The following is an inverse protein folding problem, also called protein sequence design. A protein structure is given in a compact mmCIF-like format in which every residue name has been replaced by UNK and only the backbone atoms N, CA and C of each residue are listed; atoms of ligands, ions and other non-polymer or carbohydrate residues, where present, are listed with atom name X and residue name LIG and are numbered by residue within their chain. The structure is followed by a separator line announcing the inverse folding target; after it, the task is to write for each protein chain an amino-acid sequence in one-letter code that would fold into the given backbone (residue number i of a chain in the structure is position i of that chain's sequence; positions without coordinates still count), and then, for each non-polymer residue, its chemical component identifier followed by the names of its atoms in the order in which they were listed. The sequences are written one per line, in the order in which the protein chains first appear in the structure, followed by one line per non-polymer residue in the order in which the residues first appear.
data_IF_093299979883
#
_entry.id   IF_093299979883
#
_cell.length_a   1.000
_cell.length_b   1.000
_cell.length_c   1.000
_cell.angle_alpha   90.00
_cell.angle_beta   90.00
_cell.angle_gamma   90.00
#
_symmetry.space_group_name_H-M   'P 1'
#
loop_
_entity.id
_entity.type
_entity.pdbx_description
1 polymer ?
#
# COMPACT_ATOMS: atom_id res chain seq x y z
N UNK A 1 -22.44 -5.71 14.92
CA UNK A 1 -21.42 -6.39 15.20
C UNK A 1 -22.10 -7.47 15.57
N UNK A 2 -21.64 -8.89 15.05
CA UNK A 2 -21.93 -10.10 15.91
C UNK A 2 -21.57 -10.16 17.38
N UNK A 3 -22.18 -10.67 17.98
CA UNK A 3 -21.77 -10.32 19.83
C UNK A 3 -20.89 -11.66 20.03
N UNK A 4 -20.97 -12.64 19.51
CA UNK A 4 -20.13 -14.06 20.03
C UNK A 4 -18.56 -13.43 18.56
N UNK A 5 -18.61 -12.69 17.56
CA UNK A 5 -17.37 -12.54 17.61
C UNK A 5 -16.80 -11.42 18.40
N UNK A 6 -17.53 -10.58 18.86
CA UNK A 6 -16.69 -9.41 19.27
C UNK A 6 -16.12 -10.17 20.55
N UNK A 7 -16.85 -11.52 21.47
CA UNK A 7 -16.32 -12.17 22.36
C UNK A 7 -14.82 -12.50 22.05
N UNK A 8 -15.10 -13.69 20.75
CA UNK A 8 -14.04 -13.77 20.39
C UNK A 8 -12.54 -12.84 20.15
N UNK A 9 -12.93 -11.91 19.38
CA UNK A 9 -11.61 -11.11 19.22
C UNK A 9 -11.19 -10.46 20.75
N UNK A 10 -12.37 -9.82 21.86
CA UNK A 10 -11.55 -10.35 23.03
C UNK A 10 -10.42 -11.27 23.86
N UNK A 11 -11.29 -12.36 23.82
CA UNK A 11 -10.37 -13.57 24.16
C UNK A 11 -8.89 -13.55 23.53
N UNK A 12 -8.69 -13.81 22.25
CA UNK A 12 -7.49 -13.34 21.68
C UNK A 12 -7.14 -12.41 22.04
N UNK A 13 -7.62 -10.90 22.11
CA UNK A 13 -6.79 -10.11 22.49
C UNK A 13 -6.23 -10.08 23.82
N UNK A 14 -7.05 -10.49 24.75
CA UNK A 14 -6.24 -10.72 25.99
C UNK A 14 -4.62 -11.87 25.80
N UNK A 15 -4.49 -12.70 25.30
CA UNK A 15 -3.24 -13.30 24.95
C UNK A 15 -2.20 -12.77 24.63
N UNK A 16 -2.65 -11.63 23.94
CA UNK A 16 -1.31 -11.01 23.32
C UNK A 16 -0.42 -10.02 24.37
N UNK A 17 0.79 -10.20 23.88
CA UNK A 17 1.25 -8.76 24.66
C UNK A 17 1.36 -7.98 24.41
N UNK A 18 1.22 -6.67 24.97
CA UNK A 18 1.02 -5.48 24.97
C UNK A 18 1.38 -4.58 23.06
N UNK A 19 2.76 -5.22 22.80
CA UNK A 19 3.18 -4.53 21.45
C UNK A 19 2.15 -4.80 20.38
N UNK A 20 1.68 -6.72 20.43
CA UNK A 20 0.69 -7.20 19.56
C UNK A 20 -0.56 -6.60 19.93
N UNK A 21 -1.27 -6.17 20.90
CA UNK A 21 -2.06 -5.95 21.22
C UNK A 21 -2.27 -4.06 20.31
N UNK A 22 -1.23 -3.26 20.60
CA UNK A 22 -1.03 -2.02 19.65
C UNK A 22 -1.04 -2.08 18.51
N UNK A 23 -0.85 -3.93 17.77
CA UNK A 23 -0.66 -3.63 16.22
C UNK A 23 -2.04 -4.23 16.03
N UNK A 24 -2.74 -4.58 16.49
CA UNK A 24 -4.02 -5.14 16.24
C UNK A 24 -5.14 -4.10 16.36
N UNK A 25 -4.86 -2.85 17.23
CA UNK A 25 -5.60 -1.78 17.22
C UNK A 25 -5.36 -1.15 16.04
N UNK A 26 -4.33 -0.51 15.83
CA UNK A 26 -3.76 -0.11 14.53
C UNK A 26 -4.48 -0.79 13.21
N UNK A 27 -4.20 -1.72 12.66
CA UNK A 27 -5.14 -2.87 11.85
C UNK A 27 -6.63 -2.46 12.14
N UNK A 28 -7.37 -2.64 12.99
CA UNK A 28 -8.66 -2.26 13.17
C UNK A 28 -8.95 -1.03 12.48
N UNK A 29 -8.23 0.33 12.99
CA UNK A 29 -8.40 1.59 12.76
C UNK A 29 -7.69 1.39 11.09
N UNK A 30 -7.20 1.17 10.22
CA UNK A 30 -7.13 1.07 9.53
C UNK A 30 -7.98 0.29 8.29
N UNK A 31 -8.16 -0.63 8.81
CA UNK A 31 -9.73 -1.41 8.37
C UNK A 31 -10.98 -0.47 8.56
N UNK A 32 -11.31 0.11 9.69
CA UNK A 32 -12.96 1.28 10.01
C UNK A 32 -12.31 2.56 8.90
N UNK A 33 -10.98 2.48 8.38
CA UNK A 33 -10.82 3.69 7.19
C UNK A 33 -11.08 3.39 5.97
N UNK A 34 -11.61 1.96 5.87
CA UNK A 34 -11.74 1.16 4.27
C UNK A 34 -12.51 2.10 2.98
N UNK A 35 -12.36 3.50 3.15
CA UNK A 35 -12.14 4.12 2.07
C UNK A 35 -10.85 4.44 2.27
N UNK A 36 -9.80 3.88 1.21
CA UNK A 36 -8.36 4.50 1.01
C UNK A 36 -8.54 5.55 0.94
N UNK A 37 -8.08 6.77 2.00
CA UNK A 37 -7.68 8.20 1.31
C UNK A 37 -6.51 8.13 0.79
N UNK A 38 -6.82 8.38 -0.22
CA UNK A 38 -6.16 8.41 -1.65
C UNK A 38 -5.78 9.92 -1.11
N UNK A 39 -5.04 10.45 -1.77
CA UNK A 39 -4.27 11.89 -2.00
C UNK A 39 -4.88 12.16 -2.77
N UNK A 40 -5.98 13.40 -3.07
CA UNK A 40 -6.96 13.81 -3.87
C UNK A 40 -5.32 14.31 -4.82
N UNK A 41 -5.50 13.80 -6.39
CA UNK A 41 -5.04 14.52 -7.08
C UNK A 41 -4.58 15.26 -7.36
N UNK A 42 -5.19 16.83 -6.82
CA UNK A 42 -4.84 17.16 -6.83
C UNK A 42 -3.35 17.93 -6.11
N UNK A 43 -4.04 17.37 -4.78
CA UNK A 43 -2.32 17.03 -3.38
C UNK A 43 -0.81 17.04 -4.44
N UNK A 44 -1.16 16.13 -5.47
CA UNK A 44 -0.11 15.18 -5.92
C UNK A 44 0.24 16.17 -7.29
N UNK A 45 0.16 17.05 -7.25
CA UNK A 45 0.49 18.26 -8.69
C UNK A 45 1.88 18.84 -8.32
N UNK A 46 1.78 19.13 -6.77
CA UNK A 46 3.24 19.48 -6.21
C UNK A 46 4.45 18.43 -6.83
N UNK A 47 4.40 17.51 -7.54
CA UNK A 47 5.62 16.08 -7.94
C UNK A 47 5.57 16.62 -9.26
N UNK A 48 4.33 17.30 -10.24
CA UNK A 48 5.02 17.26 -11.38
C UNK A 48 6.00 17.95 -11.66
N UNK A 49 7.05 17.57 -12.88
CA UNK A 49 8.09 18.12 -13.18
C UNK A 49 9.60 17.65 -12.26
N UNK A 50 8.98 17.45 -11.22
CA UNK A 50 10.31 16.99 -10.26
C UNK A 50 11.32 15.99 -10.76
N UNK A 51 10.97 14.90 -11.79
CA UNK A 51 11.63 14.20 -12.66
C UNK A 51 13.32 15.17 -12.70
N UNK A 52 14.01 14.61 -12.52
CA UNK A 52 15.25 15.80 -13.14
C UNK A 52 15.12 15.22 -15.23
N UNK A 53 16.38 16.26 -15.72
CA UNK A 53 15.87 15.50 -17.31
C UNK A 53 16.82 14.30 -17.10
N UNK A 54 17.93 14.06 -16.74
CA UNK A 54 18.86 12.66 -16.51
C UNK A 54 17.76 11.62 -15.90
N UNK A 55 16.98 11.96 -15.12
CA UNK A 55 16.57 10.45 -14.59
C UNK A 55 15.21 10.37 -15.80
N UNK A 56 14.33 11.09 -16.71
CA UNK A 56 13.64 11.31 -18.13
C UNK A 56 14.35 10.57 -18.87
N UNK A 57 15.51 10.74 -19.14
CA UNK A 57 15.86 9.90 -20.05
C UNK A 57 16.68 8.95 -19.65
N UNK A 58 16.95 8.39 -18.34
CA UNK A 58 16.82 7.23 -17.86
C UNK A 58 15.43 6.15 -17.99
N UNK A 59 14.86 6.63 -17.80
CA UNK A 59 13.14 6.19 -17.71
C UNK A 59 12.94 5.94 -19.51
N UNK A 60 13.35 6.82 -20.13
CA UNK A 60 12.72 6.69 -21.55
C UNK A 60 13.69 5.47 -21.76
N UNK A 61 14.85 5.24 -21.72
CA UNK A 61 16.05 4.29 -22.08
C UNK A 61 15.62 3.05 -21.61
N UNK A 62 14.87 2.61 -20.21
CA UNK A 62 14.68 1.82 -19.90
C UNK A 62 13.89 1.26 -20.37
N UNK A 63 12.75 1.79 -20.93
CA UNK A 63 11.27 1.87 -21.28
C UNK A 63 11.73 1.49 -23.01
N UNK A 64 12.15 2.21 -23.95
CA UNK A 64 13.13 1.39 -25.46
C UNK A 64 13.93 0.52 -25.20
N UNK A 65 14.62 -0.09 -24.34
CA UNK A 65 15.06 -1.26 -23.87
C UNK A 65 14.26 -2.51 -23.64
N UNK A 66 13.09 -2.45 -22.83
CA UNK A 66 12.49 -3.24 -22.23
C UNK A 66 11.45 -3.55 -22.95
N UNK A 67 10.70 -2.20 -23.77
CA UNK A 67 9.20 -2.75 -24.18
C UNK A 67 9.11 -3.45 -25.31
N UNK A 68 7.91 -3.82 -25.46
CA UNK A 68 8.15 -5.31 -26.83
C UNK A 68 9.20 -6.15 -26.66
N UNK A 69 10.21 -6.39 -25.67
CA UNK A 69 10.69 -7.60 -25.50
C UNK A 69 10.67 -8.73 -25.19
N UNK A 70 8.52 -9.28 -25.88
CA UNK A 70 8.69 -10.57 -25.40
C UNK A 70 9.82 -11.88 -25.48
N UNK A 71 10.17 -12.10 -24.51
CA UNK A 71 10.69 -13.01 -24.93
C UNK A 71 10.13 -15.03 -24.91
N UNK A 72 9.61 -15.06 -26.17
CA UNK A 72 9.08 -15.77 -26.63
C UNK A 72 9.14 -17.29 -26.34
N UNK A 73 10.34 -17.67 -24.87
CA UNK A 73 10.86 -18.85 -24.74
C UNK A 73 11.00 -18.81 -22.88
N UNK A 74 10.44 -17.88 -22.86
CA UNK A 74 10.06 -18.00 -21.23
C UNK A 74 8.75 -18.58 -20.62
N UNK A 75 8.55 -19.27 -20.75
CA UNK A 75 7.54 -20.06 -20.15
C UNK A 75 7.55 -21.89 -20.75
#
# INVERSE_FOLDING_TARGET
MNPWLEEEILHQLAKLALEQQQQVLHFARALAMSTPLGVPGKELRRFAGLIELDDLRTIARAIEDGCEQVNLHEW
#
